data_IF_245033900247
#
_entry.id   IF_245033900247
#
_cell.length_a   1.000
_cell.length_b   1.000
_cell.length_c   1.000
_cell.angle_alpha   90.00
_cell.angle_beta   90.00
_cell.angle_gamma   90.00
#
_symmetry.space_group_name_H-M   'P 1'
#
loop_
_entity.id
_entity.type
_entity.pdbx_description
1 polymer ?
#
# COMPACT_ATOMS: atom_id res chain seq x y z
N UNK A 1 12.73 11.96 24.73
CA UNK A 1 10.97 11.35 24.73
C UNK A 1 9.84 11.56 23.60
N UNK A 2 9.56 13.08 23.96
CA UNK A 2 8.31 13.28 22.65
C UNK A 2 8.74 13.42 20.94
N UNK A 3 10.01 13.45 21.01
CA UNK A 3 10.61 13.26 19.38
C UNK A 3 10.08 12.05 19.28
N UNK A 4 10.39 10.86 19.58
CA UNK A 4 10.32 9.36 19.54
C UNK A 4 9.07 9.12 19.36
N UNK A 5 8.32 10.02 19.98
CA UNK A 5 6.77 9.38 20.00
C UNK A 5 6.36 9.80 18.65
N UNK A 6 6.21 11.24 18.22
CA UNK A 6 6.01 11.38 17.10
C UNK A 6 6.95 10.73 15.88
N UNK A 7 8.23 10.29 16.00
CA UNK A 7 8.34 9.29 14.97
C UNK A 7 7.75 7.82 14.57
N UNK A 8 7.55 7.31 16.01
CA UNK A 8 6.64 6.16 16.17
C UNK A 8 5.58 6.08 15.40
N UNK A 9 4.77 6.85 15.53
CA UNK A 9 3.27 7.64 14.66
C UNK A 9 3.79 7.83 13.13
N UNK A 10 4.49 8.65 12.94
CA UNK A 10 4.72 8.50 11.70
C UNK A 10 4.87 7.76 10.96
N UNK A 11 6.05 6.60 11.15
CA UNK A 11 6.23 4.87 10.70
C UNK A 11 5.21 4.55 10.55
N UNK A 12 4.05 4.07 11.76
CA UNK A 12 2.47 3.48 11.49
C UNK A 12 1.95 4.09 10.77
N UNK A 13 1.83 5.25 10.23
CA UNK A 13 1.23 5.97 9.57
C UNK A 13 1.39 6.00 8.36
N UNK A 14 2.63 5.68 7.55
CA UNK A 14 3.27 5.16 6.46
C UNK A 14 2.85 4.00 6.23
N UNK A 15 2.73 3.30 6.78
CA UNK A 15 2.71 1.78 6.55
C UNK A 15 1.41 1.29 6.87
N UNK A 16 -0.03 1.78 7.46
CA UNK A 16 -1.32 1.76 7.00
C UNK A 16 -1.61 2.28 5.69
N UNK A 17 -1.02 3.17 4.74
CA UNK A 17 -1.34 4.10 3.96
C UNK A 17 -0.23 2.92 2.85
N UNK A 18 0.26 2.16 3.45
CA UNK A 18 1.36 1.44 2.19
C UNK A 18 0.20 0.48 2.12
N UNK A 19 -0.31 -0.07 2.99
CA UNK A 19 -0.85 -1.32 2.97
C UNK A 19 -2.34 -1.86 2.30
N UNK A 20 -3.07 -0.56 1.94
CA UNK A 20 -4.07 -0.65 1.10
C UNK A 20 -3.64 -0.99 -0.44
N UNK A 21 -2.37 -0.68 -1.32
CA UNK A 21 -2.51 -0.76 -2.88
C UNK A 21 -2.45 -2.53 -3.39
N UNK A 22 -2.24 -3.29 -2.34
CA UNK A 22 -1.80 -4.86 -2.70
C UNK A 22 -2.44 -5.35 -2.29
N UNK A 23 -3.22 -5.21 -0.89
CA UNK A 23 -4.19 -6.41 -0.26
C UNK A 23 -5.41 -6.12 -0.91
N UNK A 24 -6.12 -5.41 -0.47
CA UNK A 24 -7.75 -5.03 -0.96
C UNK A 24 -7.80 -5.10 -2.71
N UNK A 25 -6.71 -5.03 -3.30
CA UNK A 25 -7.22 -5.27 -5.01
C UNK A 25 -7.30 -6.83 -4.97
N UNK A 26 -5.99 -7.89 -4.48
CA UNK A 26 -6.21 -9.49 -4.34
C UNK A 26 -7.45 -9.94 -3.91
N UNK A 27 -7.85 -9.38 -2.69
CA UNK A 27 -9.15 -9.61 -1.89
C UNK A 27 -10.77 -8.91 -2.29
N UNK A 28 -10.10 -8.46 -3.35
CA UNK A 28 -11.94 -7.74 -4.73
C UNK A 28 -11.67 -8.69 -5.66
N UNK A 29 -10.77 -9.75 -6.06
CA UNK A 29 -10.61 -10.19 -7.19
C UNK A 29 -9.95 -9.38 -8.23
N UNK A 30 -8.87 -8.82 -7.77
CA UNK A 30 -8.46 -7.59 -8.84
C UNK A 30 -6.90 -7.57 -8.71
N UNK A 31 -6.46 -7.65 -9.80
CA UNK A 31 -4.36 -7.81 -9.63
C UNK A 31 -4.53 -6.54 -10.40
N UNK A 32 -3.68 -5.94 -9.30
CA UNK A 32 -2.86 -4.55 -10.31
C UNK A 32 -1.48 -5.17 -10.56
N UNK A 33 -1.21 -4.51 -11.94
CA UNK A 33 0.27 -4.57 -12.71
C UNK A 33 1.10 -3.55 -12.29
N UNK A 34 2.19 -3.03 -11.80
CA UNK A 34 2.89 -2.23 -11.41
C UNK A 34 4.07 -2.71 -11.93
N UNK A 35 4.46 -1.25 -12.40
CA UNK A 35 5.82 -0.95 -13.29
C UNK A 35 6.93 -1.37 -12.42
N UNK A 36 8.41 -1.04 -12.86
CA UNK A 36 9.56 -1.14 -12.14
C UNK A 36 9.97 0.00 -11.69
N UNK A 37 8.90 1.02 -11.45
CA UNK A 37 8.95 2.10 -10.42
C UNK A 37 8.07 2.15 -9.59
N UNK A 38 7.15 1.29 -9.97
CA UNK A 38 6.07 0.82 -8.63
C UNK A 38 4.66 2.31 -8.74
N UNK A 39 4.51 2.51 -10.28
CA UNK A 39 3.25 2.78 -10.64
C UNK A 39 2.12 2.05 -11.49
N UNK A 40 0.78 2.36 -10.91
CA UNK A 40 -0.04 1.37 -11.13
C UNK A 40 -0.54 1.24 -13.25
N UNK A 41 -0.18 0.22 -13.36
CA UNK A 41 0.22 0.01 -15.33
C UNK A 41 -1.13 -0.19 -15.38
N UNK A 42 -2.07 -1.60 -15.13
CA UNK A 42 -3.62 -1.48 -15.13
C UNK A 42 -3.75 -2.25 -14.22
N UNK A 43 -5.00 -2.64 -13.43
CA UNK A 43 -5.84 -3.10 -12.28
C UNK A 43 -7.16 -3.93 -13.21
N UNK A 44 -7.16 -5.26 -13.31
CA UNK A 44 -8.02 -5.74 -13.91
C UNK A 44 -8.89 -7.05 -13.31
N UNK A 45 -9.68 -7.48 -12.89
CA UNK A 45 -10.03 -8.58 -12.18
C UNK A 45 -9.35 -10.33 -12.93
N UNK A 46 -8.71 -10.98 -11.95
CA UNK A 46 -8.51 -12.19 -11.97
C UNK A 46 -9.86 -12.95 -11.81
N UNK A 47 -10.15 -13.60 -13.44
CA UNK A 47 -11.03 -14.61 -13.50
C UNK A 47 -10.41 -15.79 -13.68
#
# INVERSE_FOLDING_TARGET
>A
MKKLIILAILIMTVISCSYLDGSEAQRRGRRCRYNYKGEVQHCGYIN
#
